data_IF_902389172765
#
_entry.id   IF_902389172765
#
_cell.length_a   1.000
_cell.length_b   1.000
_cell.length_c   1.000
_cell.angle_alpha   90.00
_cell.angle_beta   90.00
_cell.angle_gamma   90.00
#
_symmetry.space_group_name_H-M   'P 1'
#
loop_
_entity.id
_entity.type
_entity.pdbx_description
1 polymer ?
#
# COMPACT_ATOMS: atom_id res chain seq x y z
N UNK A 1 -8.97 -1.03 -11.70
CA UNK A 1 -7.86 -0.68 -10.65
C UNK A 1 -6.93 -1.27 -10.92
N UNK A 2 -5.68 -0.16 -10.81
CA UNK A 2 -4.28 -0.19 -11.16
C UNK A 2 -4.06 -1.12 -9.83
N UNK A 3 -3.42 -2.53 -9.93
CA UNK A 3 -2.57 -3.49 -9.10
C UNK A 3 -1.11 -2.84 -8.94
N UNK A 4 -0.99 -1.74 -8.01
CA UNK A 4 0.11 -1.38 -7.47
C UNK A 4 0.70 -2.23 -6.40
N UNK A 5 2.29 -2.00 -6.58
CA UNK A 5 2.84 -3.19 -5.53
C UNK A 5 4.38 -2.43 -5.28
N UNK A 6 4.37 -2.51 -3.91
CA UNK A 6 5.34 -2.17 -3.14
C UNK A 6 6.42 -3.60 -3.17
N UNK A 7 7.82 -3.47 -3.89
CA UNK A 7 8.80 -4.30 -3.87
C UNK A 7 9.74 -3.82 -2.83
N UNK A 8 10.07 -4.37 -1.84
CA UNK A 8 11.13 -3.76 -1.04
C UNK A 8 12.45 -4.45 -1.65
N UNK A 9 13.73 -3.57 -1.32
CA UNK A 9 14.47 -3.84 -1.77
C UNK A 9 15.61 -3.86 -0.64
N UNK A 10 16.56 -4.73 -0.27
CA UNK A 10 16.75 -4.48 1.37
C UNK A 10 18.16 -3.52 0.89
N UNK A 11 18.82 -3.44 -0.42
CA UNK A 11 19.56 -2.66 -0.49
C UNK A 11 19.15 -1.10 -0.53
N UNK A 12 18.31 -0.54 -0.26
CA UNK A 12 17.68 0.52 -0.13
C UNK A 12 17.23 0.83 1.28
N UNK A 13 17.07 -0.15 2.04
CA UNK A 13 17.06 -0.22 3.67
C UNK A 13 17.17 1.35 4.35
N UNK A 14 18.66 1.28 4.36
CA UNK A 14 19.77 2.16 4.93
C UNK A 14 19.09 4.02 4.20
N UNK A 15 18.34 3.95 2.90
CA UNK A 15 17.89 5.12 2.34
C UNK A 15 16.39 4.97 3.83
N UNK A 16 15.43 4.09 3.38
CA UNK A 16 14.09 4.26 4.11
C UNK A 16 14.44 4.41 5.78
N UNK A 17 15.80 4.12 6.19
CA UNK A 17 15.79 4.45 7.72
C UNK A 17 15.73 5.98 7.71
N UNK A 18 16.25 6.98 6.90
CA UNK A 18 16.55 8.00 7.21
C UNK A 18 15.64 8.86 6.66
N UNK A 19 14.56 8.58 6.23
CA UNK A 19 12.54 8.69 5.85
C UNK A 19 12.45 10.05 6.59
N UNK A 20 12.04 11.14 6.37
CA UNK A 20 11.30 12.28 7.31
C UNK A 20 10.00 11.92 6.97
N UNK A 21 9.38 11.34 8.16
CA UNK A 21 7.98 10.65 8.10
C UNK A 21 7.19 11.92 7.77
N UNK A 22 7.55 13.61 8.49
CA UNK A 22 6.56 14.40 8.82
C UNK A 22 6.63 14.92 7.51
N UNK A 23 7.53 14.91 6.88
CA UNK A 23 7.67 15.47 5.23
C UNK A 23 6.39 15.19 4.37
N UNK A 24 6.88 13.30 4.28
CA UNK A 24 5.67 12.14 3.57
C UNK A 24 4.22 12.88 3.46
N UNK A 25 3.82 13.65 5.08
CA UNK A 25 2.34 13.61 5.37
C UNK A 25 1.93 15.33 4.63
N UNK A 26 2.88 15.70 4.37
CA UNK A 26 2.75 17.06 3.44
C UNK A 26 2.39 17.04 1.32
N UNK A 27 1.52 17.48 1.13
CA UNK A 27 1.30 17.12 -0.58
C UNK A 27 2.25 17.32 -1.36
N UNK A 28 3.65 17.91 -1.16
CA UNK A 28 4.61 18.00 -2.04
C UNK A 28 5.67 17.12 -1.57
N UNK A 29 5.74 16.19 -0.09
CA UNK A 29 7.03 15.14 0.07
C UNK A 29 6.17 14.25 0.12
N UNK A 30 4.66 13.79 -0.05
CA UNK A 30 4.08 13.26 -0.76
C UNK A 30 4.59 11.99 -1.94
N UNK A 31 4.46 13.42 -3.25
CA UNK A 31 4.57 13.41 -4.32
C UNK A 31 6.10 12.96 -4.32
N UNK A 32 6.80 13.83 -3.79
CA UNK A 32 8.40 13.34 -3.87
C UNK A 32 8.33 11.92 -3.67
N UNK A 33 8.79 12.04 -2.08
CA UNK A 33 8.32 10.53 -1.97
C UNK A 33 7.86 9.31 -2.70
N UNK A 34 6.76 9.28 -2.94
CA UNK A 34 6.51 8.76 -4.25
C UNK A 34 7.11 8.19 -5.58
N UNK A 35 7.46 10.00 -6.34
CA UNK A 35 8.45 9.56 -7.57
C UNK A 35 9.82 9.33 -7.07
N UNK A 36 10.04 8.66 -5.86
CA UNK A 36 11.69 8.63 -5.82
C UNK A 36 11.22 7.13 -5.35
N UNK A 37 10.64 6.67 -4.52
CA UNK A 37 9.89 5.18 -4.94
C UNK A 37 9.96 4.37 -6.52
N UNK A 38 9.00 5.27 -7.00
CA UNK A 38 8.81 4.84 -8.31
C UNK A 38 10.27 4.78 -8.76
N UNK A 39 11.03 5.62 -8.79
CA UNK A 39 12.53 5.36 -9.50
C UNK A 39 13.62 4.68 -9.22
N UNK A 40 13.70 4.08 -7.99
CA UNK A 40 14.20 3.43 -6.99
C UNK A 40 13.41 1.65 -7.62
N UNK A 41 12.36 1.79 -8.45
CA UNK A 41 11.94 0.41 -8.88
C UNK A 41 10.89 -0.44 -7.54
N UNK A 42 10.73 0.02 -5.82
CA UNK A 42 10.10 0.02 -5.55
C UNK A 42 8.40 -0.31 -5.69
N UNK A 43 8.28 0.87 -6.31
CA UNK A 43 7.02 1.31 -6.53
C UNK A 43 6.42 0.22 -7.79
N UNK A 44 5.72 -0.81 -7.96
CA UNK A 44 5.78 -1.22 -9.22
C UNK A 44 4.37 -1.20 -10.11
N UNK A 45 3.56 -0.93 -11.01
CA UNK A 45 2.51 -1.28 -11.58
C UNK A 45 2.58 -1.77 -12.84
N UNK A 46 1.54 -1.07 -13.21
CA UNK A 46 1.21 -0.76 -15.36
C UNK A 46 1.86 -0.37 -16.21
N UNK A 47 2.71 0.64 -15.06
CA UNK A 47 3.53 1.57 -15.99
C UNK A 47 5.31 1.63 -16.01
N UNK A 48 5.45 0.34 -14.84
CA UNK A 48 6.83 -0.26 -14.49
C UNK A 48 7.54 -1.34 -16.29
N UNK A 49 8.61 -1.09 -16.51
CA UNK A 49 8.73 -1.76 -17.99
C UNK A 49 9.24 -3.43 -17.43
N UNK A 50 9.28 -3.43 -16.58
CA UNK A 50 10.16 -4.71 -15.72
C UNK A 50 10.24 -4.74 -14.35
N UNK A 51 10.72 -5.77 -13.58
CA UNK A 51 11.07 -5.61 -12.53
C UNK A 51 12.24 -6.11 -11.99
N UNK A 52 12.90 -5.50 -10.54
CA UNK A 52 13.93 -5.06 -10.64
C UNK A 52 14.13 -7.06 -10.14
N UNK A 53 15.89 -7.83 -10.68
CA UNK A 53 15.93 -8.98 -9.83
C UNK A 53 16.68 -8.70 -8.64
N UNK A 54 17.28 -9.85 -7.99
CA UNK A 54 18.14 -9.89 -6.90
C UNK A 54 19.51 -8.87 -7.06
N UNK A 55 19.83 -8.83 -8.20
CA UNK A 55 21.39 -8.19 -8.38
C UNK A 55 20.23 -6.68 -8.35
N UNK A 56 19.25 -6.18 -8.78
CA UNK A 56 19.36 -4.90 -8.94
C UNK A 56 18.95 -4.36 -10.42
N UNK A 57 18.58 -5.71 -11.81
CA UNK A 57 18.93 -5.75 -13.39
C UNK A 57 17.46 -5.74 -13.05
N UNK A 58 16.70 -4.90 -13.87
CA UNK A 58 15.22 -5.17 -14.76
C UNK A 58 15.17 -6.54 -15.45
N UNK A 59 14.35 -6.98 -15.11
CA UNK A 59 14.17 -8.66 -16.43
C UNK A 59 12.15 -8.19 -16.08
N UNK A 60 12.07 -8.74 -17.53
CA UNK A 60 11.03 -8.58 -18.39
C UNK A 60 10.27 -10.33 -18.04
N UNK A 61 9.22 -10.45 -17.97
CA UNK A 61 8.60 -11.85 -18.00
C UNK A 61 8.18 -11.96 -19.36
N UNK A 62 8.78 -13.49 -19.54
CA UNK A 62 8.51 -14.30 -21.40
C UNK A 62 7.21 -14.88 -21.31
N UNK A 63 6.87 -15.38 -22.33
CA UNK A 63 5.71 -15.94 -22.73
C UNK A 63 5.70 -17.56 -21.33
N UNK A 64 6.89 -18.33 -21.11
CA UNK A 64 7.00 -19.19 -20.58
C UNK A 64 6.56 -18.77 -18.99
N UNK A 65 6.53 -17.47 -18.94
CA UNK A 65 5.96 -17.24 -17.10
C UNK A 65 7.28 -16.73 -16.20
N UNK A 66 8.50 -17.32 -16.95
CA UNK A 66 9.56 -16.38 -16.35
C UNK A 66 9.78 -15.11 -16.68
N UNK A 67 10.75 -14.72 -15.33
CA UNK A 67 11.67 -13.72 -15.45
C UNK A 67 12.45 -13.34 -16.20
N UNK A 68 13.32 -12.61 -17.00
CA UNK A 68 14.54 -12.36 -17.91
C UNK A 68 15.46 -11.36 -18.04
N UNK A 69 16.63 -11.18 -17.83
CA UNK A 69 17.31 -9.79 -17.48
C UNK A 69 18.07 -9.57 -18.85
N UNK A 70 18.19 -10.81 -19.95
CA UNK A 70 18.86 -10.82 -21.28
C UNK A 70 19.95 -10.50 -21.21
N UNK A 71 20.63 -10.41 -20.21
CA UNK A 71 22.59 -9.86 -19.87
C UNK A 71 22.79 -11.94 -19.60
N UNK A 72 24.07 -11.63 -20.54
CA UNK A 72 25.20 -12.77 -20.42
C UNK A 72 25.91 -12.74 -19.02
N UNK A 73 24.80 -13.90 -18.15
CA UNK A 73 25.73 -14.06 -17.20
C UNK A 73 25.22 -15.75 -16.52
N UNK A 74 25.60 -16.32 -17.88
CA UNK A 74 25.51 -17.66 -17.61
C UNK A 74 26.98 -18.59 -17.92
N UNK A 75 27.17 -19.71 -17.27
CA UNK A 75 28.28 -20.29 -17.93
C UNK A 75 27.81 -21.92 -18.27
N UNK A 76 26.66 -21.63 -18.45
CA UNK A 76 26.38 -23.52 -18.55
C UNK A 76 26.49 -23.62 -20.30
N UNK A 77 26.85 -24.88 -20.35
CA UNK A 77 27.08 -25.58 -21.73
C UNK A 77 25.82 -25.98 -23.06
N UNK A 78 24.46 -25.49 -21.87
CA UNK A 78 22.82 -25.52 -22.28
C UNK A 78 22.91 -24.24 -23.39
N UNK A 79 23.34 -23.03 -23.20
CA UNK A 79 22.55 -22.19 -23.74
C UNK A 79 23.64 -21.22 -24.34
N UNK A 80 23.38 -19.99 -24.59
CA UNK A 80 24.28 -19.05 -25.61
C UNK A 80 25.02 -18.57 -24.29
N UNK A 81 24.92 -18.60 -23.12
CA UNK A 81 25.51 -17.59 -22.13
C UNK A 81 24.40 -16.29 -21.80
N UNK A 82 23.37 -16.43 -22.09
CA UNK A 82 22.29 -15.32 -22.02
C UNK A 82 21.05 -15.45 -21.45
N UNK A 83 20.19 -14.72 -20.36
CA UNK A 83 19.33 -15.11 -19.36
C UNK A 83 18.18 -14.62 -20.40
N UNK A 84 17.50 -15.59 -21.09
CA UNK A 84 16.50 -15.07 -22.38
C UNK A 84 15.51 -16.89 -22.52
N UNK A 85 14.28 -16.43 -23.07
CA UNK A 85 13.29 -17.28 -22.86
C UNK A 85 13.37 -18.39 -24.28
N UNK A 86 14.71 -18.13 -25.32
CA UNK A 86 14.50 -18.41 -26.68
C UNK A 86 15.84 -19.38 -26.75
N UNK A 87 17.15 -18.78 -26.17
CA UNK A 87 18.02 -19.58 -26.36
C UNK A 87 19.16 -19.37 -24.89
N UNK A 88 18.16 -18.65 -24.03
CA UNK A 88 18.96 -18.76 -22.50
C UNK A 88 18.37 -19.31 -21.29
N UNK A 89 19.37 -19.57 -20.55
CA UNK A 89 18.76 -20.26 -19.03
C UNK A 89 18.15 -19.21 -18.30
N UNK A 90 16.94 -19.26 -17.55
CA UNK A 90 16.91 -18.35 -16.42
C UNK A 90 18.07 -18.78 -15.06
N UNK A 91 18.72 -16.94 -15.17
CA UNK A 91 19.59 -16.55 -14.29
C UNK A 91 19.22 -16.72 -12.79
N UNK A 92 20.13 -17.65 -12.31
CA UNK A 92 19.86 -17.35 -10.88
C UNK A 92 19.17 -15.89 -9.96
N UNK A 93 19.65 -15.12 -10.43
CA UNK A 93 19.06 -13.78 -9.94
C UNK A 93 17.46 -13.76 -10.39
N UNK A 94 17.13 -14.03 -11.65
CA UNK A 94 15.87 -14.11 -12.05
C UNK A 94 14.99 -15.14 -11.49
N UNK A 95 15.51 -16.67 -11.51
CA UNK A 95 14.54 -17.75 -10.59
C UNK A 95 14.44 -16.94 -8.91
N UNK A 96 14.89 -16.27 -8.11
CA UNK A 96 14.69 -15.82 -7.08
C UNK A 96 13.86 -15.14 -7.27
N UNK A 97 13.73 -13.89 -8.25
CA UNK A 97 12.36 -13.07 -8.95
C UNK A 97 11.29 -13.71 -9.20
N UNK A 98 11.38 -15.17 -10.00
CA UNK A 98 10.09 -15.72 -10.15
C UNK A 98 9.47 -16.67 -8.74
N UNK A 99 10.41 -16.82 -8.08
CA UNK A 99 9.86 -17.28 -6.65
C UNK A 99 9.46 -16.50 -5.78
N UNK A 100 9.85 -15.06 -5.51
CA UNK A 100 9.77 -13.93 -4.99
C UNK A 100 7.99 -13.63 -5.01
N UNK A 101 7.54 -14.09 -7.01
CA UNK A 101 6.66 -13.50 -7.31
C UNK A 101 5.31 -15.22 -7.21
N UNK A 102 5.51 -15.72 -7.08
CA UNK A 102 5.16 -17.00 -7.01
C UNK A 102 4.55 -16.68 -5.77
N UNK A 103 5.27 -16.84 -4.67
CA UNK A 103 5.20 -16.36 -3.07
C UNK A 103 4.03 -15.18 -2.29
N UNK A 104 4.18 -14.52 -3.34
CA UNK A 104 3.48 -13.32 -3.63
C UNK A 104 1.95 -13.35 -3.87
N UNK A 105 1.88 -14.52 -5.33
CA UNK A 105 0.74 -14.62 -5.60
C UNK A 105 0.09 -15.63 -4.98
N UNK A 106 1.01 -16.84 -3.81
CA UNK A 106 0.27 -17.67 -3.08
C UNK A 106 -0.30 -16.95 -1.74
N UNK A 107 0.16 -15.66 -1.28
CA UNK A 107 -0.34 -14.81 -0.52
C UNK A 107 -1.45 -14.36 -0.58
N UNK A 108 -1.27 -14.06 -1.76
CA UNK A 108 -2.87 -13.02 -2.18
C UNK A 108 -3.90 -14.08 -2.59
N UNK A 109 -3.67 -15.47 -2.48
CA UNK A 109 -5.03 -16.39 -2.86
C UNK A 109 -5.23 -16.95 -1.12
N UNK A 110 -4.26 -16.64 -0.25
CA UNK A 110 -4.78 -17.62 1.43
C UNK A 110 -5.55 -16.25 1.96
N UNK A 111 -6.21 -17.01 3.01
CA UNK A 111 -7.35 -16.65 3.86
C UNK A 111 -6.27 -15.75 5.15
N UNK A 112 -7.06 -14.21 5.22
CA UNK A 112 -5.94 -13.98 6.41
C UNK A 112 -5.60 -14.06 7.37
N UNK A 113 -3.93 -13.98 7.69
CA UNK A 113 -3.42 -14.35 8.99
C UNK A 113 -3.76 -14.43 10.28
N UNK A 114 -3.93 -15.35 11.44
CA UNK A 114 -4.82 -15.09 12.59
C UNK A 114 -4.44 -13.40 13.20
N UNK A 115 -3.25 -12.88 12.67
CA UNK A 115 -3.26 -11.90 13.29
C UNK A 115 -3.56 -10.58 12.81
N UNK A 116 -4.63 -10.79 11.44
CA UNK A 116 -5.49 -9.58 10.59
C UNK A 116 -6.28 -8.91 11.93
N UNK A 117 -7.14 -9.47 12.43
CA UNK A 117 -7.75 -9.18 13.63
C UNK A 117 -7.51 -7.55 14.53
N UNK A 118 -5.83 -8.12 15.12
CA UNK A 118 -5.08 -7.30 15.87
C UNK A 118 -4.61 -6.19 15.22
N UNK A 119 -4.25 -6.17 13.88
CA UNK A 119 -3.54 -5.35 12.83
C UNK A 119 -4.81 -4.09 12.50
N UNK A 120 -6.25 -4.77 11.93
CA UNK A 120 -7.50 -3.70 11.62
C UNK A 120 -7.73 -3.22 12.67
N UNK A 121 -7.66 -3.12 14.17
CA UNK A 121 -8.11 -2.50 14.88
C UNK A 121 -7.37 -1.38 14.89
N UNK A 122 -6.22 -1.15 14.57
CA UNK A 122 -4.69 -0.20 14.39
C UNK A 122 -4.89 0.34 13.13
N UNK A 123 -5.36 -0.31 11.69
CA UNK A 123 -6.05 0.65 10.66
C UNK A 123 -7.29 1.37 11.04
N UNK A 124 -7.22 2.41 10.14
CA UNK A 124 -8.21 3.36 10.11
C UNK A 124 -9.44 3.00 9.72
N UNK A 125 -10.12 3.32 10.47
CA UNK A 125 -12.10 2.96 9.82
C UNK A 125 -12.22 3.38 8.84
N UNK A 126 -13.21 2.67 8.35
CA UNK A 126 -14.07 3.24 7.01
C UNK A 126 -14.26 4.74 6.78
N UNK A 127 -13.49 4.91 5.95
CA UNK A 127 -13.94 6.67 5.11
C UNK A 127 -15.04 7.27 5.57
N UNK A 128 -15.38 7.98 6.25
CA UNK A 128 -16.81 8.67 6.38
C UNK A 128 -17.30 9.04 4.74
N UNK A 129 -18.75 8.80 4.53
CA UNK A 129 -19.11 8.62 3.34
C UNK A 129 -19.55 10.57 3.70
N UNK A 130 -19.25 11.12 1.97
CA UNK A 130 -19.24 12.45 2.08
C UNK A 130 -21.28 12.59 2.81
N UNK A 131 -21.70 12.98 3.40
CA UNK A 131 -22.91 13.16 4.02
C UNK A 131 -23.09 14.67 3.36
N UNK A 132 -23.81 14.71 2.34
CA UNK A 132 -24.78 16.14 2.20
C UNK A 132 -24.23 17.77 2.65
N UNK A 133 -22.58 17.80 2.18
CA UNK A 133 -22.63 19.19 2.43
C UNK A 133 -21.61 19.29 3.94
N UNK A 134 -21.58 18.33 5.08
CA UNK A 134 -20.70 18.70 6.26
C UNK A 134 -19.57 17.99 6.13
N UNK A 135 -18.59 19.05 5.78
CA UNK A 135 -17.50 18.86 5.82
C UNK A 135 -16.66 18.62 6.88
N UNK A 136 -15.84 17.27 7.08
CA UNK A 136 -15.36 16.40 8.56
C UNK A 136 -14.06 17.34 8.43
N UNK A 137 -13.76 17.81 9.37
CA UNK A 137 -12.36 18.17 10.03
C UNK A 137 -11.99 17.74 10.86
N UNK A 138 -10.53 17.26 10.43
CA UNK A 138 -9.57 16.55 11.54
C UNK A 138 -9.20 17.00 12.29
N UNK A 139 -9.71 16.64 13.83
CA UNK A 139 -8.71 16.84 14.83
C UNK A 139 -7.85 15.68 15.26
N UNK A 140 -6.47 15.90 14.92
CA UNK A 140 -5.35 15.08 15.64
C UNK A 140 -5.46 14.52 17.11
N UNK A 141 -6.07 13.86 17.53
CA UNK A 141 -5.91 13.17 19.29
C UNK A 141 -6.92 11.98 19.16
N UNK A 142 -5.82 10.90 18.40
CA UNK A 142 -6.09 8.94 18.92
C UNK A 142 -7.74 8.58 19.24
N UNK A 143 -8.56 9.06 19.11
CA UNK A 143 -10.05 8.44 18.52
C UNK A 143 -10.66 8.70 17.55
N UNK A 144 -11.50 8.22 16.82
CA UNK A 144 -12.25 8.88 15.64
C UNK A 144 -13.56 9.57 15.96
N UNK A 145 -12.89 10.91 16.26
CA UNK A 145 -14.42 11.77 16.95
C UNK A 145 -14.80 13.09 15.79
N UNK A 146 -16.15 12.38 15.23
CA UNK A 146 -16.97 13.19 14.66
C UNK A 146 -17.55 14.46 15.24
N UNK A 147 -16.61 15.26 15.13
CA UNK A 147 -17.07 16.90 15.23
C UNK A 147 -17.74 17.27 14.01
N UNK A 148 -19.54 17.46 13.53
CA UNK A 148 -20.12 17.71 13.25
C UNK A 148 -20.36 19.45 13.46
N UNK A 149 -19.77 20.02 12.60
CA UNK A 149 -19.77 21.37 12.83
C UNK A 149 -21.13 21.95 11.37
N UNK A 150 -22.11 21.96 11.95
CA UNK A 150 -23.84 22.21 11.35
C UNK A 150 -23.46 23.73 11.25
N UNK A 151 -23.18 24.27 9.71
CA UNK A 151 -22.95 25.67 9.38
C UNK A 151 -24.83 26.09 9.39
N UNK A 152 -25.41 25.24 9.24
CA UNK A 152 -26.87 25.81 9.71
C UNK A 152 -27.40 24.24 10.47
N UNK A 153 -28.83 25.28 11.31
CA UNK A 153 -29.57 24.22 11.90
C UNK A 153 -30.11 23.34 11.01
N UNK A 154 -30.04 21.89 11.57
CA UNK A 154 -30.46 21.04 10.45
C UNK A 154 -31.23 19.67 11.86
N UNK A 155 -32.52 20.07 11.68
CA UNK A 155 -33.24 19.06 12.51
C UNK A 155 -33.56 17.53 11.46
N UNK A 156 -32.82 16.56 11.71
CA UNK A 156 -32.65 15.61 10.78
C UNK A 156 -32.41 14.30 11.30
N UNK A 157 -32.92 12.76 11.27
CA UNK A 157 -31.88 11.54 11.47
C UNK A 157 -31.58 10.89 10.44
N UNK A 158 -30.20 10.97 10.77
CA UNK A 158 -29.21 9.84 10.11
C UNK A 158 -28.76 8.45 10.73
N UNK A 159 -28.94 7.53 10.44
CA UNK A 159 -28.81 6.13 11.01
C UNK A 159 -29.79 5.63 12.48
N UNK A 160 -30.45 6.25 12.35
CA UNK A 160 -31.37 5.80 13.92
C UNK A 160 -30.94 6.66 15.17
N UNK A 161 -30.08 7.76 14.77
CA UNK A 161 -29.53 8.64 15.83
C UNK A 161 -30.57 9.95 16.02
N UNK A 162 -30.68 10.53 16.84
CA UNK A 162 -31.62 11.83 17.02
C UNK A 162 -30.75 12.89 17.55
N UNK A 163 -30.70 13.98 16.83
CA UNK A 163 -29.79 15.31 17.62
C UNK A 163 -31.08 16.26 18.25
N UNK A 164 -30.35 15.97 19.29
CA UNK A 164 -31.24 17.20 20.32
C UNK A 164 -30.26 18.62 20.69
N UNK A 165 -31.30 19.86 20.41
CA UNK A 165 -30.09 21.26 20.55
C UNK A 165 -30.22 21.82 21.99
N UNK A 166 -29.11 20.82 22.07
CA UNK A 166 -29.14 22.17 23.77
C UNK A 166 -27.75 23.09 23.57
N UNK A 167 -28.33 24.52 23.68
CA UNK A 167 -27.82 25.53 23.23
C UNK A 167 -26.27 25.64 23.82
N UNK A 168 -25.69 26.31 23.31
CA UNK A 168 -24.27 25.64 23.70
C UNK A 168 -23.19 24.55 24.00
N UNK A 169 -22.46 24.66 23.05
CA UNK A 169 -21.40 23.72 22.34
C UNK A 169 -20.81 22.95 23.04
N UNK A 170 -21.20 21.61 22.51
CA UNK A 170 -20.12 20.00 23.11
C UNK A 170 -21.33 19.72 23.64
N UNK A 171 -21.87 19.02 22.37
CA UNK A 171 -22.53 17.05 22.84
C UNK A 171 -21.53 16.48 23.29
N UNK A 172 -21.51 16.04 23.99
CA UNK A 172 -20.35 14.60 25.31
C UNK A 172 -21.51 13.46 24.66
N UNK A 173 -20.70 12.11 24.01
CA UNK A 173 -21.25 11.03 23.64
C UNK A 173 -20.50 10.32 24.65
N UNK A 174 -20.50 9.55 25.50
CA UNK A 174 -19.92 8.76 26.49
C UNK A 174 -21.24 7.35 25.96
N UNK A 175 -20.11 6.72 25.51
CA UNK A 175 -21.04 4.99 25.39
C UNK A 175 -20.60 4.31 26.54
N UNK A 176 -21.44 4.32 27.43
CA UNK A 176 -21.99 3.67 28.31
C UNK A 176 -21.60 2.15 28.17
N UNK A 177 -20.67 0.86 28.65
CA UNK A 177 -20.71 0.03 28.12
C UNK A 177 -21.99 -0.82 28.78
N UNK A 178 -23.06 -1.06 27.90
CA UNK A 178 -23.79 -1.88 28.01
C UNK A 178 -23.43 -3.58 28.00
N UNK A 179 -23.79 -3.51 29.42
CA UNK A 179 -23.64 -5.43 29.40
C UNK A 179 -22.57 -6.28 28.96
N UNK A 180 -22.32 -6.86 30.14
CA UNK A 180 -21.60 -8.32 30.25
C UNK A 180 -22.67 -9.13 29.73
#
# INVERSE_FOLDING_TARGET
MNDMVVRTQSRLDGKWLKLDLQWAFNPDGLSQLWNEMVKDCELTGSFSDGLLNAVGIVAHKGESGHYYCGLRVLTCPCCDGICGPNTGCNCPACQRLDQEEAARTELRGTTPLPSLPQIESWTWGPQPRSCGGVSCHETSDRVMWLECRATRPLTGSCGGVSCHETSDRVVWWSVLPQDL
#
